data_IF_910297759771
#
_entry.id   IF_910297759771
#
_cell.length_a   1.000
_cell.length_b   1.000
_cell.length_c   1.000
_cell.angle_alpha   90.00
_cell.angle_beta   90.00
_cell.angle_gamma   90.00
#
_symmetry.space_group_name_H-M   'P 1'
#
loop_
_entity.id
_entity.type
_entity.pdbx_description
1 polymer ?
#
# COMPACT_ATOMS: atom_id res chain seq x y z
N UNK A 1 16.77 -0.50 7.91
CA UNK A 1 16.04 -1.85 7.26
C UNK A 1 15.30 -1.30 6.57
N UNK A 2 14.70 -1.98 5.20
CA UNK A 2 13.58 -1.61 4.30
C UNK A 2 12.33 -1.89 4.64
N UNK A 3 11.38 -0.71 5.11
CA UNK A 3 10.15 -1.13 5.15
C UNK A 3 9.15 -1.76 3.95
N UNK A 4 9.65 -1.77 2.49
CA UNK A 4 9.80 -1.80 1.75
C UNK A 4 9.63 -3.80 1.24
N UNK A 5 11.37 -3.71 2.05
CA UNK A 5 11.65 -4.88 2.31
C UNK A 5 11.34 -6.17 3.02
N UNK A 6 10.54 -5.30 3.83
CA UNK A 6 9.22 -6.75 4.84
C UNK A 6 8.11 -6.43 4.27
N UNK A 7 7.38 -6.13 3.23
CA UNK A 7 5.92 -5.88 2.42
C UNK A 7 6.67 -6.42 1.42
N UNK A 8 7.77 -6.98 0.24
CA UNK A 8 7.46 -7.81 -0.21
C UNK A 8 8.58 -8.78 0.17
N UNK A 9 9.10 -8.96 0.97
CA UNK A 9 9.72 -10.13 1.79
C UNK A 9 9.09 -10.94 2.54
N UNK A 10 7.89 -10.50 2.92
CA UNK A 10 6.92 -11.23 3.58
C UNK A 10 6.86 -11.51 4.66
N UNK A 11 8.14 -10.77 5.47
CA UNK A 11 8.46 -10.49 6.77
C UNK A 11 7.38 -10.03 7.99
N UNK A 12 6.29 -8.87 7.10
CA UNK A 12 5.33 -8.63 7.91
C UNK A 12 4.43 -9.51 8.26
N UNK A 13 3.65 -10.79 7.65
CA UNK A 13 3.46 -11.71 8.63
C UNK A 13 1.68 -11.73 8.13
N UNK A 14 1.29 -12.86 8.05
CA UNK A 14 0.18 -13.16 7.58
C UNK A 14 -0.97 -12.67 8.87
N UNK A 15 -0.58 -11.91 10.39
CA UNK A 15 -1.22 -11.62 11.08
C UNK A 15 -2.20 -10.75 11.51
N UNK A 16 -1.76 -9.96 10.37
CA UNK A 16 -3.01 -8.61 10.23
C UNK A 16 -4.41 -8.44 9.69
N UNK A 17 -4.81 -9.85 8.48
CA UNK A 17 -6.18 -10.49 8.73
C UNK A 17 -6.68 -9.06 8.07
N UNK A 18 -8.14 -9.39 7.28
CA UNK A 18 -8.52 -8.81 6.10
C UNK A 18 -8.26 -8.66 4.86
N UNK A 19 -8.45 -7.55 4.28
CA UNK A 19 -8.02 -7.15 2.55
C UNK A 19 -6.47 -6.47 2.69
N UNK A 20 -5.79 -5.81 3.63
CA UNK A 20 -4.57 -6.08 3.99
C UNK A 20 -3.78 -6.85 4.11
N UNK A 21 -3.73 -8.06 5.28
CA UNK A 21 -3.51 -9.20 5.27
C UNK A 21 -3.09 -10.07 3.96
N UNK A 22 -4.77 -10.18 3.13
CA UNK A 22 -5.02 -10.51 2.07
C UNK A 22 -3.62 -10.19 0.86
N UNK A 23 -3.59 -8.66 1.05
CA UNK A 23 -2.79 -8.55 -0.12
C UNK A 23 -0.97 -8.34 0.23
N UNK A 24 -1.13 -8.37 1.36
CA UNK A 24 0.21 -8.87 2.00
C UNK A 24 0.91 -10.46 1.46
N UNK A 25 -0.07 -11.22 1.72
CA UNK A 25 0.40 -12.53 1.85
C UNK A 25 0.13 -13.13 -0.01
N UNK A 26 -0.24 -12.41 -0.61
CA UNK A 26 -0.44 -12.40 -2.18
C UNK A 26 1.16 -11.47 -2.84
N UNK A 27 1.22 -10.53 -2.48
CA UNK A 27 2.53 -10.18 -2.83
C UNK A 27 3.98 -11.27 -2.07
N UNK A 28 3.34 -11.87 -1.12
CA UNK A 28 4.69 -12.55 -0.11
C UNK A 28 4.59 -14.01 -0.95
N UNK A 29 3.95 -14.46 -1.49
CA UNK A 29 3.70 -15.83 -2.24
C UNK A 29 4.50 -15.27 -3.74
N UNK A 30 4.85 -14.32 -4.06
CA UNK A 30 5.12 -13.59 -5.67
C UNK A 30 7.03 -13.87 -5.21
N UNK A 31 7.01 -13.42 -4.09
CA UNK A 31 8.58 -13.38 -3.42
C UNK A 31 8.85 -14.77 -2.88
N UNK A 32 8.09 -15.45 -2.25
CA UNK A 32 8.97 -16.59 -2.12
C UNK A 32 9.34 -18.00 -3.06
N UNK A 33 8.11 -17.56 -4.55
CA UNK A 33 8.73 -18.50 -5.05
C UNK A 33 10.11 -17.78 -6.23
N UNK A 34 10.83 -16.85 -5.81
CA UNK A 34 12.16 -16.07 -6.10
C UNK A 34 13.15 -16.37 -5.04
N UNK A 35 12.87 -16.71 -4.00
CA UNK A 35 13.76 -17.60 -2.68
C UNK A 35 14.48 -15.84 -1.87
N UNK A 36 13.18 -15.10 -2.12
CA UNK A 36 13.83 -13.84 -0.67
C UNK A 36 13.02 -13.94 0.50
N UNK A 37 13.01 -14.97 1.34
CA UNK A 37 12.61 -14.92 2.47
C UNK A 37 12.98 -15.19 3.86
N UNK A 38 13.61 -14.24 4.91
CA UNK A 38 13.54 -14.92 5.92
C UNK A 38 12.45 -14.42 6.94
N UNK A 39 11.96 -15.65 8.01
CA UNK A 39 11.02 -15.23 9.04
C UNK A 39 11.73 -14.00 10.00
N UNK A 40 10.83 -13.10 9.92
CA UNK A 40 11.27 -12.00 11.08
C UNK A 40 9.45 -11.52 11.76
N UNK A 41 9.34 -12.22 12.95
CA UNK A 41 8.36 -11.35 13.69
C UNK A 41 8.46 -10.25 13.78
N UNK A 42 7.67 -9.57 12.92
CA UNK A 42 7.75 -7.88 13.27
C UNK A 42 7.29 -7.28 14.87
N UNK A 43 8.15 -6.66 15.36
CA UNK A 43 7.29 -5.92 16.55
C UNK A 43 6.25 -4.91 16.44
N UNK A 44 5.21 -5.19 16.79
CA UNK A 44 3.52 -4.43 16.91
C UNK A 44 4.17 -2.96 16.14
N UNK A 45 4.54 -2.61 16.50
CA UNK A 45 4.67 -0.94 16.02
C UNK A 45 5.12 -0.86 14.33
N UNK A 46 5.85 -1.99 14.57
CA UNK A 46 6.30 -2.27 12.61
C UNK A 46 5.20 -2.62 11.97
N UNK A 47 4.87 -4.02 12.35
CA UNK A 47 3.65 -4.72 11.53
C UNK A 47 2.45 -3.43 11.59
N UNK A 48 1.97 -2.10 12.38
CA UNK A 48 0.93 -1.72 11.94
C UNK A 48 1.63 -0.39 11.05
N UNK A 49 3.03 0.13 11.10
CA UNK A 49 3.93 0.76 9.76
C UNK A 49 3.06 -0.28 8.31
N UNK A 50 3.62 -1.18 8.75
CA UNK A 50 3.76 -1.97 7.30
C UNK A 50 1.99 -1.94 6.89
N UNK A 51 1.01 -2.20 7.47
CA UNK A 51 -0.40 -2.35 7.10
C UNK A 51 -0.74 -1.06 6.69
N UNK A 52 -0.16 0.19 7.44
CA UNK A 52 -0.60 1.34 6.79
C UNK A 52 -0.27 1.35 5.76
N UNK A 53 1.32 1.57 5.38
CA UNK A 53 2.07 1.68 4.28
C UNK A 53 1.10 0.59 2.94
N UNK A 54 0.75 -0.31 3.12
CA UNK A 54 0.21 -1.38 2.57
C UNK A 54 -1.26 -0.73 2.01
N UNK A 55 -2.33 -0.12 2.94
CA UNK A 55 -3.29 0.32 2.73
C UNK A 55 -3.37 1.79 1.86
N UNK A 56 -2.16 2.65 2.35
CA UNK A 56 -1.75 3.74 1.23
C UNK A 56 -1.58 3.19 0.19
N UNK A 57 -1.30 1.89 -0.35
CA UNK A 57 -0.47 2.00 -1.68
C UNK A 57 -2.08 1.25 -2.28
N UNK A 58 -2.83 0.63 -1.55
CA UNK A 58 -4.14 0.24 -2.28
C UNK A 58 -4.99 0.84 -2.26
N UNK A 59 -5.23 1.55 -1.38
CA UNK A 59 -6.24 2.82 -1.59
C UNK A 59 -6.05 3.32 -2.80
N UNK A 60 -4.60 4.31 -2.72
CA UNK A 60 -3.97 4.56 -4.04
C UNK A 60 -4.49 4.06 -5.31
N UNK A 61 -4.14 2.71 -5.51
CA UNK A 61 -4.21 1.99 -6.56
C UNK A 61 -5.36 1.81 -6.97
N UNK A 62 -6.57 2.04 -6.01
CA UNK A 62 -8.11 1.31 -6.26
C UNK A 62 -8.83 2.94 -6.51
N UNK A 63 -8.10 4.01 -6.19
CA UNK A 63 -8.42 5.25 -6.52
C UNK A 63 -8.37 5.33 -8.14
N UNK A 64 -6.97 5.44 -8.23
CA UNK A 64 -6.46 5.30 -9.78
C UNK A 64 -6.73 4.56 -10.68
N UNK A 65 -7.85 3.25 -10.28
CA UNK A 65 -8.86 2.62 -11.00
C UNK A 65 -10.30 2.59 -11.56
N UNK A 66 -10.43 3.85 -10.64
CA UNK A 66 -11.84 4.76 -10.68
C UNK A 66 -11.91 5.04 -12.25
N UNK A 67 -10.89 5.94 -12.43
CA UNK A 67 -10.38 6.42 -13.52
C UNK A 67 -10.41 5.97 -14.61
N UNK A 68 -10.24 4.74 -14.44
CA UNK A 68 -9.89 3.50 -15.51
C UNK A 68 -8.74 3.03 -15.78
N UNK A 69 -7.32 4.18 -16.03
CA UNK A 69 -5.93 4.04 -15.96
C UNK A 69 -5.41 4.71 -14.72
N UNK A 70 -4.01 3.79 -14.48
CA UNK A 70 -3.41 4.69 -13.70
C UNK A 70 -1.96 5.60 -15.00
N UNK A 71 -2.12 6.31 -14.58
CA UNK A 71 -1.16 7.43 -15.03
C UNK A 71 0.64 7.40 -14.52
N UNK A 72 1.52 7.67 -15.33
CA UNK A 72 2.75 8.20 -15.14
C UNK A 72 2.90 9.29 -14.24
N UNK A 73 1.50 10.33 -14.25
CA UNK A 73 1.75 11.11 -13.38
C UNK A 73 1.51 11.01 -11.91
N UNK A 74 0.13 10.44 -12.03
CA UNK A 74 -0.15 9.69 -10.53
C UNK A 74 0.78 8.79 -9.89
N UNK A 75 1.70 8.13 -10.28
CA UNK A 75 2.74 7.36 -9.80
C UNK A 75 3.94 8.38 -9.64
N UNK A 76 4.18 9.53 -10.45
CA UNK A 76 5.28 10.45 -9.78
C UNK A 76 4.67 11.56 -8.72
N UNK A 77 3.18 11.99 -8.13
CA UNK A 77 2.85 12.44 -7.53
C UNK A 77 3.11 11.63 -6.06
N UNK A 78 2.47 10.28 -6.42
CA UNK A 78 2.70 9.63 -5.18
C UNK A 78 4.40 9.37 -4.90
N UNK A 79 4.94 9.49 -5.75
CA UNK A 79 6.49 9.41 -5.54
C UNK A 79 7.25 10.67 -4.80
N UNK A 80 6.53 12.19 -5.12
CA UNK A 80 6.71 13.03 -4.51
C UNK A 80 6.62 13.38 -2.88
N UNK A 81 5.31 12.64 -2.22
CA UNK A 81 4.74 12.30 -0.97
C UNK A 81 5.51 11.27 -0.41
N UNK A 82 5.90 10.17 -1.06
CA UNK A 82 6.41 8.76 -0.67
C UNK A 82 7.48 8.43 -0.99
N UNK A 83 8.96 8.35 0.17
CA UNK A 83 10.15 7.86 0.04
C UNK A 83 10.34 6.44 -0.32
N UNK A 84 10.23 6.04 -2.07
CA UNK A 84 10.55 5.19 -2.62
C UNK A 84 12.33 4.96 -2.99
N UNK A 85 12.47 3.84 -2.59
CA UNK A 85 14.37 4.21 -2.88
C UNK A 85 14.00 3.59 -4.41
N UNK A 86 15.47 3.90 -5.50
CA UNK A 86 15.12 3.80 -6.99
C UNK A 86 14.90 1.94 -7.19
N UNK A 87 15.45 1.48 -5.75
CA UNK A 87 15.77 -0.14 -6.08
C UNK A 87 14.21 -0.75 -6.12
N UNK A 88 13.45 -0.06 -5.51
CA UNK A 88 12.54 -0.93 -4.97
C UNK A 88 11.18 -0.05 -5.95
N UNK A 89 10.86 0.99 -6.90
CA UNK A 89 9.80 1.10 -7.64
C UNK A 89 9.44 0.61 -8.57
N UNK A 90 10.14 -0.50 -9.60
CA UNK A 90 9.55 -1.88 -10.26
C UNK A 90 9.09 -2.87 -8.98
N UNK A 91 8.95 -2.69 -7.89
CA UNK A 91 8.16 -3.64 -7.12
C UNK A 91 7.04 -2.83 -6.30
N UNK A 92 6.99 -1.55 -5.91
CA UNK A 92 5.75 -1.11 -5.48
C UNK A 92 4.94 -1.30 -6.71
N UNK A 93 5.83 -1.06 -8.33
CA UNK A 93 4.70 -1.17 -9.22
C UNK A 93 4.02 -2.07 -9.08
N UNK A 94 4.61 -3.47 -9.15
CA UNK A 94 3.72 -4.86 -9.32
C UNK A 94 2.94 -4.77 -7.94
N UNK A 95 3.27 -3.98 -6.75
CA UNK A 95 2.25 -4.32 -6.00
C UNK A 95 1.02 -3.77 -6.01
N UNK A 96 1.12 -2.52 -6.78
CA UNK A 96 0.17 -1.50 -7.30
C UNK A 96 -0.82 -2.37 -8.12
N UNK A 97 -0.34 -2.52 -9.07
CA UNK A 97 -0.77 -3.76 -10.08
C UNK A 97 -1.66 -5.11 -9.52
N UNK A 98 -0.95 -5.28 -8.47
CA UNK A 98 -1.66 -6.63 -7.35
C UNK A 98 -2.65 -5.93 -6.60
N UNK A 99 -2.72 -4.97 -6.05
CA UNK A 99 -3.76 -4.19 -5.18
C UNK A 99 -4.96 -3.98 -6.18
N UNK A 100 -5.20 -3.50 -7.77
CA UNK A 100 -6.34 -3.12 -8.54
C UNK A 100 -6.45 -4.38 -8.83
N UNK A 101 -6.14 -5.91 -8.79
CA UNK A 101 -6.84 -6.74 -8.96
C UNK A 101 -7.56 -7.56 -8.30
N UNK A 102 -7.51 -6.96 -6.49
CA UNK A 102 -7.91 -7.67 -5.49
C UNK A 102 -9.20 -7.47 -5.52
N UNK A 103 -10.09 -8.37 -4.72
CA UNK A 103 -12.05 -8.49 -5.03
C UNK A 103 -12.35 -7.15 -4.22
N UNK A 104 -11.41 -6.91 -3.16
CA UNK A 104 -11.96 -6.64 -1.99
C UNK A 104 -11.88 -5.16 -2.51
N UNK A 105 -12.96 -4.13 -2.08
CA UNK A 105 -13.25 -2.79 -2.28
C UNK A 105 -12.63 -1.72 -1.65
N UNK A 106 -12.81 -0.84 -1.79
CA UNK A 106 -11.74 0.40 -1.81
C UNK A 106 -12.34 0.46 -0.22
N UNK A 107 -12.84 0.50 0.13
CA UNK A 107 -14.34 0.38 1.63
C UNK A 107 -13.59 -0.43 2.32
N UNK A 108 -13.25 -1.52 2.15
CA UNK A 108 -12.51 -2.54 2.90
C UNK A 108 -11.51 -2.30 4.00
N UNK A 109 -10.18 -1.93 2.55
CA UNK A 109 -9.29 -1.33 2.95
C UNK A 109 -9.04 -0.25 3.85
N UNK A 110 -9.99 1.06 3.50
CA UNK A 110 -9.98 2.57 4.52
C UNK A 110 -10.67 2.12 5.78
N UNK A 111 -11.98 0.97 5.68
CA UNK A 111 -12.36 0.56 7.06
C UNK A 111 -11.30 -0.14 8.10
N UNK A 112 -10.45 -0.78 7.46
CA UNK A 112 -10.01 -1.55 7.94
C UNK A 112 -8.33 -0.94 8.84
N UNK A 113 -7.71 0.53 7.62
CA UNK A 113 -7.01 1.23 8.59
C UNK A 113 -7.47 1.89 9.05
N UNK A 114 -9.00 2.56 8.88
CA UNK A 114 -9.39 3.01 10.29
C UNK A 114 -9.75 3.09 11.53
N UNK A 115 -9.59 1.82 11.70
CA UNK A 115 -9.54 0.80 12.51
C UNK A 115 -8.63 0.32 13.09
N UNK A 116 -7.32 1.01 12.62
CA UNK A 116 -6.18 0.49 13.32
C UNK A 116 -5.58 1.95 14.17
N UNK A 117 -6.16 3.26 13.46
CA UNK A 117 -5.90 4.49 14.41
C UNK A 117 -6.81 4.65 15.09
N UNK A 118 -6.23 6.04 16.18
CA UNK A 118 -7.70 6.57 16.86
C UNK A 118 -8.39 7.72 16.35
N UNK A 119 -9.42 7.89 16.18
CA UNK A 119 -10.61 8.96 15.65
C UNK A 119 -9.63 9.88 15.42
N UNK A 120 -9.78 10.58 14.29
CA UNK A 120 -8.98 11.85 14.23
C UNK A 120 -7.27 12.06 14.23
N UNK A 121 -6.77 10.92 14.17
CA UNK A 121 -5.55 10.18 13.95
C UNK A 121 -5.08 10.94 12.86
N UNK A 122 -3.94 12.10 12.80
CA UNK A 122 -3.72 13.25 12.05
C UNK A 122 -2.78 12.29 11.15
N UNK A 123 -2.44 11.14 10.76
CA UNK A 123 -2.23 9.80 10.02
C UNK A 123 -3.31 9.45 9.20
N UNK A 124 -4.26 9.68 9.61
CA UNK A 124 -5.88 9.12 9.02
C UNK A 124 -5.87 10.51 7.86
N UNK A 125 -5.43 11.72 8.15
CA UNK A 125 -5.64 13.22 7.91
C UNK A 125 -4.77 13.15 6.42
N UNK A 126 -3.55 12.61 6.69
CA UNK A 126 -2.14 13.02 5.89
C UNK A 126 -3.03 11.65 4.75
N UNK A 127 -3.23 10.76 5.10
CA UNK A 127 -3.73 9.72 4.48
C UNK A 127 -4.80 9.79 2.73
N UNK A 128 -5.94 11.10 3.17
CA UNK A 128 -6.46 11.29 2.76
C UNK A 128 -6.11 12.62 1.66
N UNK A 129 -4.90 13.43 2.62
CA UNK A 129 -4.11 14.92 1.53
C UNK A 129 -3.72 14.05 0.49
N UNK A 130 -2.99 12.77 0.91
CA UNK A 130 -1.85 12.22 -0.18
C UNK A 130 -3.42 11.51 -0.98
N UNK A 131 -4.47 11.28 -1.34
CA UNK A 131 -5.13 10.64 -1.86
C UNK A 131 -5.65 11.77 -2.65
N UNK A 132 -5.92 13.22 -2.54
CA UNK A 132 -6.36 13.69 -2.90
C UNK A 132 -5.13 14.57 -3.85
N UNK A 133 -4.00 14.18 -3.15
CA UNK A 133 -2.99 15.14 -3.98
C UNK A 133 -2.90 14.49 -5.44
N UNK A 134 -2.79 12.72 -5.51
CA UNK A 134 -2.61 12.34 -6.63
C UNK A 134 -3.87 12.07 -7.43
N UNK A 135 -5.12 12.29 -6.90
CA UNK A 135 -6.23 12.87 -7.83
C UNK A 135 -6.04 13.92 -8.49
N UNK A 136 -5.62 14.89 -7.55
CA UNK A 136 -5.46 16.14 -8.43
C UNK A 136 -4.20 16.07 -9.31
N UNK A 137 -3.23 15.13 -9.45
CA UNK A 137 -1.93 14.83 -10.61
C UNK A 137 -2.29 15.31 -11.88
N UNK A 138 -3.51 14.68 -12.48
CA UNK A 138 -4.16 14.65 -13.57
C UNK A 138 -4.97 16.06 -14.22
N UNK A 139 -4.81 16.73 -13.14
CA UNK A 139 -5.51 18.07 -13.73
C UNK A 139 -7.08 17.87 -13.97
N UNK A 140 -7.86 17.13 -13.59
CA UNK A 140 -9.03 17.01 -13.72
C UNK A 140 -9.71 16.44 -12.75
N UNK A 141 -9.94 17.20 -11.32
CA UNK A 141 -10.98 16.90 -10.43
C UNK A 141 -12.50 17.02 -11.11
N UNK A 142 -13.50 15.75 -11.06
CA UNK A 142 -14.56 16.02 -11.73
C UNK A 142 -15.28 15.26 -10.14
#
# INVERSE_FOLDING_TARGET
MSIWGMIIGGAAGAAIGGPIGGLLGAAAGIAVERGFVAPARPETDSTRRVAFTVAVIALSAKMAKADGKVTRDEIAAFRERVEIPASEVAQVGRFWDLARTTPDGFEDYASQVARMFEPRAAVLEQLLDLLFHIAGSDGHIN
#
